data_IF_903090503469
#
_entry.id   IF_903090503469
#
_cell.length_a   1.000
_cell.length_b   1.000
_cell.length_c   1.000
_cell.angle_alpha   90.00
_cell.angle_beta   90.00
_cell.angle_gamma   90.00
#
_symmetry.space_group_name_H-M   'P 1'
#
loop_
_entity.id
_entity.type
_entity.pdbx_description
1 polymer ?
#
# COMPACT_ATOMS: atom_id res chain seq x y z
N UNK A 1 13.60 13.40 -4.93
CA UNK A 1 13.32 12.30 -5.57
C UNK A 1 14.73 11.80 -6.23
N UNK A 2 15.73 12.11 -6.74
CA UNK A 2 17.03 11.44 -7.31
C UNK A 2 18.30 10.90 -6.57
N UNK A 3 18.16 11.75 -5.19
CA UNK A 3 19.02 10.82 -3.72
C UNK A 3 18.17 9.70 -3.30
N UNK A 4 16.67 9.92 -3.10
CA UNK A 4 16.40 8.48 -2.20
C UNK A 4 15.91 7.28 -3.60
N UNK A 5 15.87 7.70 -4.71
CA UNK A 5 16.20 6.42 -5.35
C UNK A 5 17.08 5.76 -5.89
N UNK A 6 18.26 6.83 -5.83
CA UNK A 6 19.72 6.36 -5.44
C UNK A 6 20.07 5.18 -4.08
N UNK A 7 19.54 6.04 -3.11
CA UNK A 7 19.74 4.82 -2.05
C UNK A 7 19.64 3.65 -2.31
N UNK A 8 18.12 3.25 -2.46
CA UNK A 8 17.28 2.33 -3.05
C UNK A 8 18.49 1.58 -3.77
N UNK A 9 18.97 1.42 -4.74
CA UNK A 9 20.13 1.31 -5.42
C UNK A 9 20.91 0.85 -4.99
N UNK A 10 21.83 1.59 -4.01
CA UNK A 10 22.92 1.10 -2.70
C UNK A 10 23.16 0.54 -2.08
N UNK A 11 22.15 0.28 -1.12
CA UNK A 11 22.80 0.10 0.20
C UNK A 11 21.34 -0.66 0.77
N UNK A 12 21.90 -1.73 -0.01
CA UNK A 12 20.92 -3.12 0.24
C UNK A 12 18.98 -2.87 0.78
N UNK A 13 18.42 -2.49 0.23
CA UNK A 13 17.26 -1.70 0.88
C UNK A 13 16.20 -3.09 0.68
N UNK A 14 16.05 -3.68 1.09
CA UNK A 14 14.61 -4.79 1.42
C UNK A 14 13.31 -4.38 1.04
N UNK A 15 13.26 -3.18 1.83
CA UNK A 15 11.54 -2.50 1.88
C UNK A 15 11.96 -1.66 2.09
N UNK A 16 10.55 -0.99 1.30
CA UNK A 16 10.27 0.75 1.58
C UNK A 16 8.82 0.71 2.08
N UNK A 17 8.82 1.84 2.92
CA UNK A 17 6.99 1.95 3.71
C UNK A 17 6.73 3.79 3.11
N UNK A 18 5.90 3.58 2.79
CA UNK A 18 5.30 5.17 2.34
C UNK A 18 3.80 5.57 3.11
N UNK A 19 4.04 6.00 3.67
CA UNK A 19 3.12 7.01 4.48
C UNK A 19 2.29 7.96 3.72
N UNK A 20 1.18 8.22 3.66
CA UNK A 20 0.43 8.61 2.97
C UNK A 20 -1.37 9.06 3.92
N UNK A 21 -1.75 10.28 3.44
CA UNK A 21 -3.24 10.68 4.71
C UNK A 21 -3.87 9.94 3.12
N UNK A 22 -3.77 9.56 2.14
CA UNK A 22 -4.72 9.66 1.46
C UNK A 22 -5.89 10.36 0.58
N UNK A 23 -5.64 11.61 1.17
CA UNK A 23 -6.27 12.99 0.71
C UNK A 23 -5.49 13.00 -0.42
N UNK A 24 -4.52 13.10 -0.85
CA UNK A 24 -3.56 14.19 -2.20
C UNK A 24 -3.27 12.94 -2.99
N UNK A 25 -3.77 12.11 -3.64
CA UNK A 25 -3.43 11.25 -4.68
C UNK A 25 -2.56 11.46 -5.49
N UNK A 26 -2.95 12.81 -6.09
CA UNK A 26 -1.53 13.43 -6.54
C UNK A 26 0.19 13.45 -6.33
N UNK A 27 0.13 13.73 -5.18
CA UNK A 27 1.81 13.82 -4.39
C UNK A 27 2.24 12.53 -4.64
N UNK A 28 1.10 11.38 -3.99
CA UNK A 28 1.85 10.10 -3.99
C UNK A 28 2.29 9.63 -5.64
N UNK A 29 1.46 9.62 -6.41
CA UNK A 29 1.52 9.64 -7.81
C UNK A 29 3.13 9.93 -8.07
N UNK A 30 3.30 11.53 -7.96
CA UNK A 30 4.91 12.01 -8.33
C UNK A 30 5.47 11.69 -7.25
N UNK A 31 5.75 11.04 -6.55
CA UNK A 31 6.42 10.32 -5.29
C UNK A 31 6.71 8.96 -6.00
N UNK A 32 5.76 7.88 -6.46
CA UNK A 32 5.66 6.72 -7.06
C UNK A 32 6.40 6.85 -8.33
N UNK A 33 6.01 7.56 -9.08
CA UNK A 33 6.69 7.99 -10.30
C UNK A 33 8.33 8.31 -10.36
N UNK A 34 8.45 8.81 -9.24
CA UNK A 34 9.85 9.52 -9.08
C UNK A 34 10.85 8.02 -8.28
N UNK A 35 10.16 7.47 -7.81
CA UNK A 35 10.67 5.72 -7.05
C UNK A 35 10.72 4.53 -8.04
N UNK A 36 10.04 4.97 -9.72
CA UNK A 36 9.55 3.64 -10.54
C UNK A 36 10.78 2.67 -11.05
N UNK A 37 11.94 3.58 -11.34
CA UNK A 37 13.31 2.70 -12.18
C UNK A 37 14.48 2.31 -10.51
N UNK A 38 13.58 2.52 -9.21
CA UNK A 38 14.49 2.01 -8.62
C UNK A 38 13.75 0.81 -7.76
N UNK A 39 12.39 0.33 -7.70
CA UNK A 39 11.55 -0.27 -7.25
C UNK A 39 11.74 -1.66 -7.32
N UNK A 40 12.29 -1.90 -8.20
CA UNK A 40 13.20 -3.26 -8.72
C UNK A 40 14.14 -3.84 -7.82
N UNK A 41 14.98 -3.15 -7.18
CA UNK A 41 15.85 -3.31 -6.45
C UNK A 41 15.09 -3.64 -4.86
N UNK A 42 13.52 -3.72 -4.96
CA UNK A 42 13.27 -3.78 -3.42
C UNK A 42 12.27 -4.69 -3.39
N UNK A 43 12.57 -6.04 -2.40
CA UNK A 43 11.01 -6.87 -2.08
C UNK A 43 10.00 -6.83 -1.76
N UNK A 44 9.89 -5.77 -0.68
CA UNK A 44 8.25 -5.41 -0.29
C UNK A 44 8.14 -3.56 -0.79
N UNK A 45 7.14 -3.00 -0.91
CA UNK A 45 6.40 -1.99 -0.78
C UNK A 45 5.15 -1.92 0.21
N UNK A 46 5.60 -1.57 1.44
CA UNK A 46 4.53 -1.34 2.39
C UNK A 46 3.83 0.37 2.58
N UNK A 47 2.37 0.17 2.24
CA UNK A 47 1.28 1.67 2.18
C UNK A 47 1.06 1.65 3.16
N UNK A 48 1.49 2.78 4.19
CA UNK A 48 0.43 3.23 5.24
C UNK A 48 -0.51 4.46 5.04
N UNK A 49 -2.12 3.95 5.38
CA UNK A 49 -2.78 4.99 5.03
C UNK A 49 -4.01 4.84 6.21
N UNK A 50 -4.33 6.13 7.10
CA UNK A 50 -5.37 5.77 8.02
C UNK A 50 -6.56 5.11 7.17
N UNK A 51 -7.09 4.17 7.75
CA UNK A 51 -8.26 3.27 8.03
C UNK A 51 -9.48 4.53 7.81
N UNK A 52 -10.40 4.87 6.44
CA UNK A 52 -10.89 5.97 6.26
C UNK A 52 -12.72 5.50 6.16
N UNK A 53 -13.09 4.50 6.80
CA UNK A 53 -14.41 4.02 7.01
C UNK A 53 -14.83 3.17 5.51
N UNK A 54 -15.91 3.52 4.72
CA UNK A 54 -16.53 3.13 3.79
C UNK A 54 -15.77 3.65 2.37
N UNK A 55 -15.05 4.76 2.71
CA UNK A 55 -13.83 5.40 1.41
C UNK A 55 -12.72 4.31 1.53
N UNK A 56 -12.17 3.39 2.65
CA UNK A 56 -11.09 2.90 2.53
C UNK A 56 -10.63 2.28 1.15
N UNK A 57 -11.62 1.44 0.67
CA UNK A 57 -11.55 1.08 -0.48
C UNK A 57 -11.11 1.39 -1.70
N UNK A 58 -11.93 2.80 -1.57
CA UNK A 58 -11.94 3.64 -3.21
C UNK A 58 -10.40 4.39 -3.21
N UNK A 59 -9.87 4.83 -1.95
CA UNK A 59 -8.21 5.35 -1.58
C UNK A 59 -7.69 4.10 -1.98
N UNK A 60 -7.35 3.15 -1.29
CA UNK A 60 -6.45 2.28 -1.40
C UNK A 60 -6.51 1.39 -3.39
N UNK A 61 -7.65 1.32 -4.05
CA UNK A 61 -8.00 1.38 -5.61
C UNK A 61 -7.34 2.41 -6.25
N UNK A 62 -7.13 3.63 -5.83
CA UNK A 62 -6.73 4.98 -6.32
C UNK A 62 -5.62 4.94 -6.29
N UNK A 63 -5.12 4.84 -5.18
CA UNK A 63 -3.47 4.57 -4.72
C UNK A 63 -2.60 3.32 -5.80
N UNK A 64 -3.37 1.94 -5.55
CA UNK A 64 -2.45 0.58 -6.44
C UNK A 64 -3.10 0.73 -7.71
N UNK A 65 -3.86 2.05 -8.56
CA UNK A 65 -4.04 2.29 -10.16
C UNK A 65 -2.48 3.21 -10.59
N UNK A 66 -2.07 3.74 -9.71
CA UNK A 66 -0.48 4.36 -9.87
C UNK A 66 0.38 3.25 -10.07
N UNK A 67 0.26 1.97 -9.03
CA UNK A 67 1.10 1.24 -9.10
C UNK A 67 1.41 -0.21 -9.84
N UNK A 68 -0.18 -0.30 -10.04
CA UNK A 68 -0.31 -1.85 -10.83
C UNK A 68 0.77 -2.25 -11.94
N UNK A 69 1.16 -0.89 -12.74
CA UNK A 69 1.61 -1.32 -13.60
C UNK A 69 3.39 -1.62 -13.42
N UNK A 70 3.93 -1.06 -12.30
CA UNK A 70 5.20 -1.02 -11.89
C UNK A 70 5.24 -1.85 -10.75
N UNK A 71 4.83 -2.21 -9.76
CA UNK A 71 4.73 -3.35 -8.56
C UNK A 71 5.28 -4.40 -8.75
N UNK A 72 6.44 -4.97 -8.81
CA UNK A 72 7.07 -6.16 -9.07
C UNK A 72 7.36 -7.19 -7.60
N UNK A 73 7.24 -6.39 -6.91
CA UNK A 73 7.38 -6.83 -5.38
C UNK A 73 6.37 -7.06 -4.41
N UNK A 74 6.54 -7.62 -3.18
CA UNK A 74 5.46 -7.88 -2.12
C UNK A 74 4.66 -5.89 -1.93
N UNK A 75 3.34 -6.14 -2.25
CA UNK A 75 2.47 -5.44 -1.47
C UNK A 75 1.68 -5.48 -0.11
N UNK A 76 2.37 -4.37 0.64
CA UNK A 76 1.95 -4.74 2.15
C UNK A 76 0.94 -3.01 2.42
N UNK A 77 -0.11 -3.42 2.86
CA UNK A 77 -1.25 -2.49 3.52
C UNK A 77 -1.55 -2.41 4.57
N UNK A 78 -1.04 -1.12 5.57
CA UNK A 78 -1.15 -0.76 6.96
C UNK A 78 -2.09 0.56 7.03
N UNK A 79 -3.16 0.11 7.74
CA UNK A 79 -4.19 1.12 7.92
C UNK A 79 -4.27 1.88 9.15
N UNK A 80 -3.39 2.02 10.00
CA UNK A 80 -3.19 2.99 11.05
C UNK A 80 -2.93 4.20 10.82
N UNK A 81 -2.13 4.17 9.49
CA UNK A 81 -1.60 5.62 8.86
C UNK A 81 -0.94 6.89 10.05
N UNK A 82 -0.08 6.18 11.04
CA UNK A 82 1.30 6.68 12.23
C UNK A 82 2.44 6.28 11.18
N UNK A 83 2.67 7.09 11.52
CA UNK A 83 4.00 8.01 11.22
C UNK A 83 4.97 6.93 12.01
N UNK A 84 5.55 5.63 11.68
CA UNK A 84 6.78 4.54 11.88
C UNK A 84 7.57 5.02 13.29
N UNK A 85 7.61 4.79 14.81
CA UNK A 85 8.51 4.70 15.88
C UNK A 85 9.63 3.53 15.15
N UNK A 86 9.31 2.41 14.67
CA UNK A 86 10.06 1.41 14.36
C UNK A 86 9.77 -0.09 14.49
N UNK A 87 8.20 -0.55 15.27
CA UNK A 87 7.81 -1.61 15.52
C UNK A 87 6.43 -1.31 14.99
N UNK A 88 5.84 -3.02 14.26
CA UNK A 88 4.52 -2.83 14.14
C UNK A 88 3.86 -3.05 15.66
N UNK A 89 3.56 -1.92 15.53
CA UNK A 89 2.55 -1.50 16.92
C UNK A 89 1.17 -1.87 17.04
N UNK A 90 0.76 -2.31 18.28
CA UNK A 90 -0.89 -2.65 18.67
C UNK A 90 -1.44 -2.07 17.82
N UNK A 91 -1.36 -0.49 17.04
CA UNK A 91 -2.35 -0.28 16.20
C UNK A 91 -2.30 -0.49 14.88
N UNK A 92 -1.53 -0.62 14.11
CA UNK A 92 -1.59 -1.56 12.88
C UNK A 92 -2.20 -2.61 12.80
N UNK A 93 -1.63 -3.78 13.81
CA UNK A 93 -2.20 -4.55 13.96
C UNK A 93 -4.10 -4.56 14.51
N UNK A 94 -4.77 -3.41 14.98
CA UNK A 94 -5.76 -3.38 15.36
C UNK A 94 -6.87 -2.91 14.33
N UNK A 95 -6.30 -1.83 13.62
CA UNK A 95 -6.88 -1.26 12.67
C UNK A 95 -7.10 -2.20 11.26
N UNK A 96 -5.94 -3.24 10.99
CA UNK A 96 -6.06 -4.35 10.01
C UNK A 96 -7.65 -5.11 10.49
N UNK A 97 -7.16 -5.78 11.90
CA UNK A 97 -8.33 -6.26 11.39
C UNK A 97 -9.91 -5.87 11.55
N UNK A 98 -9.93 -4.30 12.13
CA UNK A 98 -11.00 -4.06 12.15
C UNK A 98 -11.46 -3.37 10.99
N UNK A 99 -10.83 -3.27 9.75
CA UNK A 99 -10.93 -3.25 8.52
C UNK A 99 -11.46 -4.51 7.78
N UNK A 100 -10.95 -5.61 7.73
CA UNK A 100 -10.38 -7.24 7.60
C UNK A 100 -12.37 -7.47 8.43
N UNK A 101 -12.76 -7.03 9.36
CA UNK A 101 -14.09 -6.95 9.74
C UNK A 101 -15.15 -6.50 9.10
N UNK A 102 -14.61 -5.15 8.88
CA UNK A 102 -15.64 -4.28 7.92
C UNK A 102 -16.05 -4.98 6.70
N UNK A 103 -14.67 -5.60 6.04
CA UNK A 103 -14.91 -6.15 4.56
C UNK A 103 -15.54 -7.38 4.61
N UNK A 104 -15.74 -8.04 5.97
CA UNK A 104 -16.40 -8.88 5.32
C UNK A 104 -17.96 -9.08 5.75
N UNK A 105 -18.24 -7.96 6.66
CA UNK A 105 -19.70 -7.56 6.70
C UNK A 105 -20.73 -7.14 5.76
N UNK A 106 -19.59 -6.12 4.30
CA UNK A 106 -20.13 -6.02 2.98
C UNK A 106 -20.58 -6.96 1.82
N UNK A 107 -21.52 -6.72 1.54
CA UNK A 107 -22.58 -7.79 0.96
C UNK A 107 -21.58 -7.77 -0.58
N UNK A 108 -20.88 -7.05 -0.78
CA UNK A 108 -19.76 -7.38 -2.20
C UNK A 108 -18.45 -8.55 -2.40
N UNK A 109 -18.99 -9.68 -2.33
CA UNK A 109 -17.98 -10.48 -2.46
C UNK A 109 -17.55 -10.94 -3.51
N UNK A 110 -16.23 -10.01 -4.02
CA UNK A 110 -15.16 -10.27 -5.02
C UNK A 110 -15.34 -11.33 -5.87
N UNK A 111 -15.90 -12.07 -7.01
CA UNK A 111 -16.21 -13.36 -7.67
C UNK A 111 -15.31 -13.90 -7.68
N UNK A 112 -15.47 -15.34 -6.85
CA UNK A 112 -14.48 -16.63 -6.82
C UNK A 112 -14.22 -16.77 -8.32
N UNK A 113 -12.37 -16.74 -8.30
CA UNK A 113 -11.89 -16.90 -9.26
C UNK A 113 -11.73 -18.50 -9.76
N UNK A 114 -12.55 -19.52 -9.15
CA UNK A 114 -13.41 -20.73 -9.71
C UNK A 114 -14.38 -20.15 -10.92
N UNK A 115 -13.78 -19.62 -12.02
CA UNK A 115 -14.10 -19.76 -12.90
C UNK A 115 -15.00 -21.14 -13.52
N UNK A 116 -16.04 -21.67 -13.21
CA UNK A 116 -16.90 -23.07 -13.83
C UNK A 116 -16.45 -23.28 -15.20
N UNK A 117 -15.81 -23.89 -15.23
CA UNK A 117 -15.39 -24.68 -16.64
C UNK A 117 -16.48 -25.68 -17.16
N UNK A 118 -18.16 -25.35 -17.45
CA UNK A 118 -18.47 -25.81 -18.09
C UNK A 118 -18.52 -25.42 -19.78
#
# INVERSE_FOLDING_TARGET
MAVTSELLRRDNVDAIEIHTSGRRPDLFRNLWSGLRDSLQHVKLVAISLPNAGESTISVMNKLYSFMEDDIRCHNLWQLDGRPMSGDIGRGATKEAISFAVHLAAVEYRPPDETGDKT
#
